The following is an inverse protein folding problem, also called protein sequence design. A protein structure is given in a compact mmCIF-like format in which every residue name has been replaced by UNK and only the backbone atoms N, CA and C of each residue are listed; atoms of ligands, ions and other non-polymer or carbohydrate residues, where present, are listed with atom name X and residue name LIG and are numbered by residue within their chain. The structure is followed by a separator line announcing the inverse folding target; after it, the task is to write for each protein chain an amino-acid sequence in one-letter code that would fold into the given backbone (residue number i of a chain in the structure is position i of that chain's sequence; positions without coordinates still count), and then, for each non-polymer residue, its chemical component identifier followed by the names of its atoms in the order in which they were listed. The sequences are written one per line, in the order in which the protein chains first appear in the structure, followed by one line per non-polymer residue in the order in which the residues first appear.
data_IF_544673710376
#
_entry.id   IF_544673710376
#
_cell.length_a   1.000
_cell.length_b   1.000
_cell.length_c   1.000
_cell.angle_alpha   90.00
_cell.angle_beta   90.00
_cell.angle_gamma   90.00
#
_symmetry.space_group_name_H-M   'P 1'
#
loop_
_entity.id
_entity.type
_entity.pdbx_description
1 polymer ?
#
# COMPACT_ATOMS: atom_id res chain seq x y z
N UNK A 1 -10.95 90.96 -2.08
CA UNK A 1 -9.99 91.22 -0.69
C UNK A 1 -10.89 91.16 0.71
N UNK A 2 -11.75 90.30 1.13
CA UNK A 2 -12.14 89.84 2.38
C UNK A 2 -11.11 90.56 3.61
N UNK A 3 -11.53 91.39 3.82
CA UNK A 3 -10.77 92.29 5.43
C UNK A 3 -10.37 90.97 6.46
N UNK A 4 -9.21 90.59 6.20
CA UNK A 4 -9.02 89.66 7.20
C UNK A 4 -9.38 89.90 8.88
N UNK A 5 -10.03 89.17 9.28
CA UNK A 5 -10.92 89.14 10.60
C UNK A 5 -9.54 89.65 11.56
N UNK A 6 -9.24 90.60 12.39
CA UNK A 6 -8.58 90.21 13.57
C UNK A 6 -9.05 89.38 14.29
N UNK A 7 -8.09 88.13 14.54
CA UNK A 7 -8.20 86.66 15.57
C UNK A 7 -8.03 87.20 16.80
N UNK A 8 -8.97 87.59 17.32
CA UNK A 8 -9.17 88.18 19.12
C UNK A 8 -9.21 86.60 19.60
N UNK A 9 -8.59 86.84 20.74
CA UNK A 9 -8.90 85.79 22.14
C UNK A 9 -10.21 84.79 21.81
N UNK A 10 -11.47 86.11 21.60
CA UNK A 10 -12.81 85.44 22.36
C UNK A 10 -13.40 84.63 20.85
N UNK A 11 -12.66 84.95 19.61
CA UNK A 11 -12.79 84.58 18.40
C UNK A 11 -11.82 82.52 19.08
N UNK A 12 -10.56 82.56 18.68
CA UNK A 12 -10.32 81.69 18.76
C UNK A 12 -11.06 80.85 19.75
N UNK A 13 -11.56 80.89 21.04
CA UNK A 13 -12.28 80.33 21.89
C UNK A 13 -12.94 79.73 21.52
N UNK A 14 -13.91 80.06 20.59
CA UNK A 14 -15.24 80.16 20.27
C UNK A 14 -15.01 78.67 18.94
N UNK A 15 -14.21 79.02 18.20
CA UNK A 15 -13.66 78.39 17.24
C UNK A 15 -13.26 76.80 17.97
N UNK A 16 -12.06 77.35 18.51
CA UNK A 16 -11.83 75.64 19.45
C UNK A 16 -13.03 74.93 20.80
N UNK A 17 -13.86 75.63 21.17
CA UNK A 17 -14.92 75.01 21.15
C UNK A 17 -15.47 74.68 20.39
N UNK A 18 -16.10 75.01 19.58
CA UNK A 18 -16.55 74.36 18.21
C UNK A 18 -15.88 72.70 17.46
N UNK A 19 -14.38 73.33 17.30
CA UNK A 19 -13.77 71.81 17.13
C UNK A 19 -13.52 70.67 18.02
N UNK A 20 -13.53 71.28 19.48
CA UNK A 20 -13.43 70.21 20.43
C UNK A 20 -14.49 70.39 21.68
N UNK A 21 -15.51 70.17 21.20
CA UNK A 21 -16.54 70.36 22.21
C UNK A 21 -16.23 69.26 23.53
N UNK A 22 -15.59 68.08 23.89
CA UNK A 22 -15.48 67.44 24.40
C UNK A 22 -14.40 67.93 25.60
N UNK A 23 -13.33 69.40 25.15
CA UNK A 23 -12.47 69.71 26.08
C UNK A 23 -12.77 70.84 25.76
N UNK A 24 -13.15 71.91 26.44
CA UNK A 24 -13.42 73.55 26.52
C UNK A 24 -12.86 74.05 27.17
N UNK A 25 -12.29 75.24 26.89
CA UNK A 25 -11.69 76.13 26.94
C UNK A 25 -12.14 77.58 27.22
N UNK A 26 -11.80 78.25 28.47
CA UNK A 26 -12.01 79.70 28.45
C UNK A 26 -11.17 80.29 28.69
N UNK A 27 -10.87 81.62 28.85
CA UNK A 27 -10.17 82.14 29.02
C UNK A 27 -8.99 82.38 30.46
N UNK A 28 -9.48 82.08 30.89
CA UNK A 28 -8.93 81.61 32.31
C UNK A 28 -8.15 80.07 32.02
N UNK A 29 -8.32 79.39 31.91
CA UNK A 29 -7.70 78.18 31.45
C UNK A 29 -6.53 78.20 30.69
N UNK A 30 -6.16 79.15 29.80
CA UNK A 30 -4.66 79.93 29.26
C UNK A 30 -3.91 80.00 29.73
N UNK A 31 -4.21 80.17 31.48
CA UNK A 31 -2.99 80.64 32.55
C UNK A 31 -2.62 79.70 33.41
N UNK A 32 -3.21 78.26 33.14
CA UNK A 32 -3.27 77.03 33.61
C UNK A 32 -2.21 76.40 33.04
N UNK A 33 -1.34 75.49 33.22
CA UNK A 33 -0.63 74.74 32.91
C UNK A 33 -0.95 73.61 32.14
N UNK A 34 -1.84 72.62 33.09
CA UNK A 34 -2.47 72.24 32.72
C UNK A 34 -3.77 71.72 31.93
N UNK A 35 -4.16 72.60 31.81
CA UNK A 35 -5.44 73.05 30.82
C UNK A 35 -4.87 73.24 28.98
N UNK A 36 -3.57 74.28 28.82
CA UNK A 36 -2.79 73.95 27.87
C UNK A 36 -2.24 72.90 27.52
N UNK A 37 -1.59 72.34 28.48
CA UNK A 37 -0.74 70.77 27.85
C UNK A 37 -2.06 70.11 27.53
N UNK A 38 -3.32 69.89 28.37
CA UNK A 38 -4.67 68.99 27.78
C UNK A 38 -5.35 69.81 26.62
N UNK A 39 -5.38 70.26 26.30
CA UNK A 39 -5.26 71.57 24.68
C UNK A 39 -4.64 71.16 23.51
N UNK A 40 -3.11 70.90 23.82
CA UNK A 40 -2.18 70.84 22.55
C UNK A 40 -2.13 69.25 22.74
N UNK A 41 -2.59 68.53 24.08
CA UNK A 41 -2.84 66.77 23.51
C UNK A 41 -3.78 66.80 22.51
N UNK A 42 -4.75 67.39 22.63
CA UNK A 42 -6.17 67.32 21.79
C UNK A 42 -5.83 67.61 20.01
N UNK A 43 -4.76 68.83 20.19
CA UNK A 43 -3.89 68.69 18.65
C UNK A 43 -3.15 67.87 18.23
N UNK A 44 -2.45 67.08 19.33
CA UNK A 44 -1.44 66.25 19.00
C UNK A 44 -2.54 64.88 18.57
N UNK A 45 -3.21 64.34 19.10
CA UNK A 45 -3.85 63.58 18.89
C UNK A 45 -3.98 63.67 17.38
N UNK A 46 -4.70 64.86 16.91
CA UNK A 46 -5.60 65.15 15.64
C UNK A 46 -4.52 65.13 14.27
N UNK A 47 -3.32 65.67 14.60
CA UNK A 47 -2.15 65.47 14.01
C UNK A 47 -1.60 64.28 13.60
N UNK A 48 -2.20 62.87 14.28
CA UNK A 48 -1.48 61.57 14.62
C UNK A 48 0.05 61.39 15.34
N UNK A 49 0.38 62.53 16.01
CA UNK A 49 1.43 62.60 17.38
C UNK A 49 0.86 61.82 18.27
N UNK A 50 1.81 60.48 18.35
CA UNK A 50 1.32 60.08 19.64
C UNK A 50 1.52 60.25 21.36
N UNK A 51 0.73 60.85 22.01
CA UNK A 51 0.68 61.20 23.05
C UNK A 51 1.96 60.43 23.83
N UNK A 52 1.52 59.27 23.94
CA UNK A 52 2.66 57.83 24.52
C UNK A 52 3.93 58.37 24.54
N UNK A 53 4.30 58.59 23.15
CA UNK A 53 5.87 58.87 22.63
C UNK A 53 6.23 60.03 23.65
N UNK A 54 5.01 61.48 23.39
CA UNK A 54 5.52 62.47 23.75
C UNK A 54 5.61 62.83 25.30
N UNK A 55 4.87 61.58 26.47
CA UNK A 55 4.98 61.64 27.71
C UNK A 55 6.10 60.48 28.24
N UNK A 56 6.40 59.40 27.24
CA UNK A 56 7.54 58.95 27.46
C UNK A 56 8.83 59.36 28.03
N UNK A 57 10.00 58.43 28.73
CA UNK A 57 10.85 59.00 29.03
C UNK A 57 11.81 58.92 27.57
N UNK A 58 12.81 59.57 28.09
CA UNK A 58 14.43 59.24 26.65
C UNK A 58 14.27 57.35 27.03
N UNK A 59 15.04 56.89 25.75
CA UNK A 59 15.12 55.61 25.86
C UNK A 59 16.43 55.12 26.84
N UNK A 60 16.12 54.17 27.28
CA UNK A 60 17.12 53.93 28.15
C UNK A 60 18.75 54.14 27.93
N UNK A 61 19.38 54.21 26.79
CA UNK A 61 20.22 54.05 26.27
C UNK A 61 20.89 55.93 26.88
N UNK A 62 19.89 56.35 26.44
CA UNK A 62 20.19 57.96 27.00
C UNK A 62 20.23 58.31 28.74
N UNK A 63 19.41 57.52 29.32
CA UNK A 63 19.38 57.71 30.58
C UNK A 63 20.55 57.87 31.53
N UNK A 64 20.76 58.53 32.71
CA UNK A 64 21.31 58.66 33.55
C UNK A 64 20.83 58.75 35.04
N UNK A 65 21.63 58.39 35.84
CA UNK A 65 21.10 58.46 37.33
C UNK A 65 20.53 59.24 37.78
N UNK A 66 20.63 60.68 36.81
CA UNK A 66 19.90 61.65 37.33
C UNK A 66 18.56 62.18 36.20
N UNK A 67 18.46 61.90 35.53
CA UNK A 67 17.23 61.32 34.87
C UNK A 67 15.75 60.85 35.81
N UNK A 68 16.11 60.89 36.81
CA UNK A 68 14.67 60.08 37.70
C UNK A 68 14.41 61.49 37.91
N UNK A 69 15.09 62.40 38.32
CA UNK A 69 14.61 63.32 38.91
C UNK A 69 14.24 64.71 38.29
N UNK A 70 14.13 64.43 37.56
CA UNK A 70 13.23 65.22 36.49
C UNK A 70 12.14 64.79 35.59
N UNK A 71 11.45 63.57 35.91
CA UNK A 71 10.66 62.45 35.49
C UNK A 71 8.81 63.68 35.04
N UNK A 72 8.81 64.20 36.17
CA UNK A 72 7.85 65.24 36.10
C UNK A 72 7.86 66.39 35.17
N UNK A 73 9.16 66.82 34.49
CA UNK A 73 9.28 67.94 33.82
C UNK A 73 9.26 67.18 32.02
N UNK A 74 9.73 65.85 31.54
CA UNK A 74 9.91 65.27 30.93
C UNK A 74 8.31 65.42 29.78
N UNK A 75 7.71 65.72 30.34
CA UNK A 75 6.48 66.25 29.68
C UNK A 75 6.37 67.49 28.55
N UNK A 76 6.73 68.08 29.56
CA UNK A 76 6.71 69.48 29.01
C UNK A 76 8.10 69.84 28.06
N UNK A 77 9.30 69.24 28.90
CA UNK A 77 10.49 69.13 27.46
C UNK A 77 9.94 68.53 26.35
N UNK A 78 9.67 67.46 26.45
CA UNK A 78 8.90 66.70 25.04
C UNK A 78 7.95 67.56 24.26
N UNK A 79 7.36 68.41 24.51
CA UNK A 79 6.38 68.73 24.46
C UNK A 79 7.14 69.74 23.36
N UNK A 80 7.74 70.98 24.22
CA UNK A 80 8.62 71.61 23.95
C UNK A 80 8.93 71.55 22.28
N UNK A 81 9.75 70.91 22.63
CA UNK A 81 11.06 69.85 21.21
C UNK A 81 9.92 69.31 20.20
N UNK A 82 8.69 68.55 20.47
CA UNK A 82 7.67 68.56 19.64
C UNK A 82 7.49 69.70 18.69
N UNK A 83 6.70 70.65 19.28
CA UNK A 83 6.26 72.07 18.69
C UNK A 83 7.25 72.51 18.34
N UNK A 84 8.48 72.79 18.76
CA UNK A 84 9.59 73.71 18.15
C UNK A 84 10.17 72.68 16.50
N UNK A 85 9.88 71.65 16.66
CA UNK A 85 9.68 70.95 15.46
C UNK A 85 9.16 71.18 14.38
N UNK A 86 8.06 71.15 14.69
CA UNK A 86 6.64 71.21 14.10
C UNK A 86 6.93 72.28 13.30
N UNK A 87 7.13 73.78 14.39
CA UNK A 87 7.30 75.12 13.50
C UNK A 87 8.78 75.54 13.31
N UNK A 88 9.77 74.62 13.28
CA UNK A 88 11.38 74.79 13.19
C UNK A 88 10.92 74.87 11.79
N UNK A 89 10.47 74.84 10.43
CA UNK A 89 10.07 75.53 9.17
C UNK A 89 9.36 76.50 8.88
N UNK A 90 8.81 77.10 9.81
CA UNK A 90 8.50 78.43 10.15
C UNK A 90 8.98 79.32 10.28
N UNK A 91 10.59 79.72 9.36
CA UNK A 91 11.53 80.80 10.05
C UNK A 91 10.65 82.25 10.77
N UNK A 92 9.52 82.82 11.09
CA UNK A 92 8.58 83.76 11.64
C UNK A 92 8.03 83.34 12.95
N UNK A 93 8.43 82.10 13.64
CA UNK A 93 7.98 81.79 14.88
C UNK A 93 8.73 81.65 15.97
N UNK A 94 9.12 82.65 16.86
CA UNK A 94 10.03 82.39 17.89
C UNK A 94 9.62 81.13 18.52
N UNK A 95 10.98 80.95 19.01
CA UNK A 95 11.36 79.44 19.70
C UNK A 95 10.53 79.35 20.81
N UNK A 96 9.60 78.17 21.00
CA UNK A 96 8.84 78.22 22.33
C UNK A 96 9.90 77.27 23.57
N UNK A 97 9.63 77.87 24.11
CA UNK A 97 10.78 77.32 26.15
C UNK A 97 9.80 76.83 27.09
N UNK A 98 9.97 76.03 27.60
CA UNK A 98 9.72 75.29 28.42
C UNK A 98 8.96 75.99 29.56
N UNK A 99 9.22 77.23 29.67
CA UNK A 99 8.60 78.70 30.84
C UNK A 99 7.29 78.84 30.17
N UNK A 100 7.10 78.89 29.04
CA UNK A 100 5.82 79.33 28.15
C UNK A 100 4.51 78.17 28.89
N UNK A 101 5.14 76.99 29.52
CA UNK A 101 4.17 76.02 29.46
C UNK A 101 4.00 75.75 31.56
N UNK A 102 5.14 75.79 31.81
CA UNK A 102 5.38 75.63 33.83
C UNK A 102 4.71 76.98 33.94
N UNK A 103 4.51 78.39 33.78
CA UNK A 103 4.28 79.66 33.63
C UNK A 103 3.63 80.22 32.30
N UNK A 104 2.08 79.81 32.13
CA UNK A 104 1.62 79.90 30.99
C UNK A 104 0.61 81.40 31.20
N UNK A 105 1.45 82.44 29.91
CA UNK A 105 0.49 83.82 30.00
C UNK A 105 -0.47 83.54 29.44
N UNK A 106 -2.07 84.28 29.29
CA UNK A 106 -3.08 84.27 28.37
C UNK A 106 -2.48 84.63 26.91
N UNK A 107 -1.73 85.54 26.73
CA UNK A 107 -0.88 85.96 25.58
C UNK A 107 -0.10 84.64 24.95
N UNK A 108 0.80 84.20 25.75
CA UNK A 108 1.45 83.45 25.09
C UNK A 108 1.11 81.98 24.70
N UNK A 109 0.33 81.11 25.54
CA UNK A 109 -0.63 80.25 25.06
C UNK A 109 -1.69 80.21 24.55
N UNK A 110 -2.22 81.45 24.12
CA UNK A 110 -3.12 82.17 23.01
C UNK A 110 -2.41 81.63 21.74
N UNK A 111 -1.26 82.65 21.64
CA UNK A 111 -0.45 82.10 20.81
C UNK A 111 0.04 81.39 20.24
N UNK A 112 0.54 80.15 20.80
CA UNK A 112 1.10 78.80 20.94
C UNK A 112 -0.01 77.69 19.92
N UNK A 113 -1.22 78.18 20.90
CA UNK A 113 -2.67 76.87 20.44
C UNK A 113 -3.17 77.51 19.52
N UNK A 114 -2.92 79.23 18.71
CA UNK A 114 -3.55 79.42 17.62
C UNK A 114 -2.98 78.87 16.66
N UNK A 115 -1.35 79.04 17.05
CA UNK A 115 -0.32 78.61 15.93
C UNK A 115 -0.44 76.73 15.51
N UNK A 116 -0.79 76.00 16.15
CA UNK A 116 -0.60 74.50 16.41
C UNK A 116 -2.46 74.42 15.88
N UNK A 117 -3.43 75.02 16.24
CA UNK A 117 -4.70 74.70 15.86
C UNK A 117 -4.46 75.07 14.33
N UNK A 118 -4.09 76.18 13.77
CA UNK A 118 -4.10 76.39 12.18
C UNK A 118 -3.41 75.36 11.95
N UNK A 119 -2.42 74.96 11.75
CA UNK A 119 -1.61 73.66 11.27
C UNK A 119 -2.46 72.60 11.33
N UNK A 120 -3.27 72.30 12.10
CA UNK A 120 -4.07 71.09 12.30
C UNK A 120 -5.34 71.23 11.38
N UNK A 121 -6.31 72.50 11.48
CA UNK A 121 -7.10 72.97 10.03
C UNK A 121 -6.39 72.55 8.93
N UNK A 122 -5.52 73.16 8.70
CA UNK A 122 -4.30 73.27 7.48
C UNK A 122 -4.23 71.85 7.11
N UNK A 123 -3.37 71.28 7.49
CA UNK A 123 -3.57 69.70 7.59
C UNK A 123 -4.93 69.17 6.83
N UNK A 124 -6.10 68.79 7.89
CA UNK A 124 -7.18 68.51 7.94
C UNK A 124 -7.97 68.79 6.51
N UNK A 125 -7.55 70.44 5.98
CA UNK A 125 -8.11 70.92 4.72
C UNK A 125 -7.36 70.10 3.70
N UNK A 126 -5.76 69.53 3.41
CA UNK A 126 -5.03 69.48 2.66
C UNK A 126 -5.53 67.61 2.51
N UNK A 127 -5.61 66.89 3.65
CA UNK A 127 -6.04 65.53 3.78
C UNK A 127 -7.36 65.26 2.47
N UNK A 128 -8.14 66.36 1.90
CA UNK A 128 -9.07 66.21 0.97
C UNK A 128 -8.23 65.85 0.25
N UNK A 129 -7.24 66.84 -0.37
CA UNK A 129 -6.30 66.90 -2.30
C UNK A 129 -5.68 65.29 -1.77
N UNK A 130 -5.20 64.85 -0.70
CA UNK A 130 -4.85 63.57 -0.45
C UNK A 130 -5.38 62.13 -0.89
N UNK A 131 -6.98 61.82 -0.01
CA UNK A 131 -7.94 61.36 0.08
C UNK A 131 -7.90 60.30 -1.15
N UNK A 132 -8.02 60.97 -2.62
CA UNK A 132 -8.21 60.39 -3.76
C UNK A 132 -7.00 59.48 -4.41
N UNK A 133 -5.84 59.79 -3.99
CA UNK A 133 -4.61 59.18 -4.26
C UNK A 133 -4.51 57.96 -3.13
N UNK A 134 -4.98 58.11 -1.59
CA UNK A 134 -4.82 56.93 -0.87
C UNK A 134 -5.77 55.59 -1.06
N UNK A 135 -7.12 56.58 -2.16
CA UNK A 135 -7.78 55.55 -2.09
C UNK A 135 -7.81 54.54 -3.10
N UNK A 136 -6.57 55.60 -4.23
CA UNK A 136 -6.32 54.28 -5.35
C UNK A 136 -5.28 53.32 -4.97
N UNK A 137 -4.57 53.56 -4.02
CA UNK A 137 -3.50 52.85 -3.25
C UNK A 137 -3.82 51.78 -2.72
N UNK A 138 -5.29 51.81 -1.77
CA UNK A 138 -5.45 50.92 -1.39
C UNK A 138 -6.54 50.04 -1.90
N UNK A 139 -6.94 50.42 -2.93
CA UNK A 139 -7.58 49.72 -4.06
C UNK A 139 -6.44 48.61 -5.02
N UNK A 140 -5.24 49.02 -4.82
CA UNK A 140 -4.45 48.74 -6.07
C UNK A 140 -3.91 47.39 -5.09
N UNK A 141 -3.62 47.52 -3.84
CA UNK A 141 -2.93 47.09 -2.66
C UNK A 141 -4.02 45.42 -2.64
N UNK A 142 -5.87 45.71 -2.75
CA UNK A 142 -6.24 44.86 -2.53
C UNK A 142 -6.66 43.97 -3.86
N UNK A 143 -5.86 44.74 -4.84
CA UNK A 143 -5.97 43.79 -6.43
C UNK A 143 -4.52 43.39 -6.51
N UNK A 144 -3.59 43.44 -5.55
CA UNK A 144 -2.53 42.76 -5.25
C UNK A 144 -3.22 41.49 -4.55
N UNK A 145 -3.57 41.09 -3.48
CA UNK A 145 -4.06 40.68 -2.29
C UNK A 145 -4.72 39.44 -3.21
N UNK A 146 -5.98 40.01 -4.11
CA UNK A 146 -6.34 39.27 -4.64
C UNK A 146 -5.92 38.36 -5.63
N UNK A 147 -4.83 38.79 -6.58
CA UNK A 147 -4.19 38.27 -7.31
C UNK A 147 -2.90 37.06 -6.83
N UNK A 148 -1.99 37.49 -5.76
CA UNK A 148 -1.77 36.58 -5.26
C UNK A 148 -2.47 34.91 -4.29
N UNK A 149 -3.70 35.78 -3.90
CA UNK A 149 -5.13 34.71 -3.85
C UNK A 149 -5.15 33.57 -4.72
N UNK A 150 -5.22 34.10 -6.19
CA UNK A 150 -5.28 33.62 -7.32
C UNK A 150 -4.58 32.55 -7.19
N UNK A 151 -2.94 33.21 -7.15
CA UNK A 151 -1.62 32.60 -7.45
C UNK A 151 -1.89 31.50 -6.20
N UNK A 152 -1.79 31.84 -5.39
CA UNK A 152 -1.50 30.13 -4.63
C UNK A 152 -2.60 29.31 -4.61
N UNK A 153 -4.06 29.39 -5.12
CA UNK A 153 -5.01 28.30 -5.62
C UNK A 153 -4.15 27.62 -6.70
N UNK A 154 -4.05 28.59 -7.63
CA UNK A 154 -3.14 27.71 -8.93
C UNK A 154 -1.82 26.37 -8.45
N UNK A 155 -1.27 27.16 -7.12
CA UNK A 155 -0.41 26.41 -6.69
C UNK A 155 -0.94 25.05 -6.12
N UNK A 156 -1.86 25.12 -5.61
CA UNK A 156 -2.59 24.60 -4.79
C UNK A 156 -3.00 23.11 -5.71
N UNK A 157 -3.95 23.27 -6.99
CA UNK A 157 -4.80 22.52 -8.00
C UNK A 157 -2.71 22.10 -8.53
N UNK A 158 -1.84 22.79 -8.83
CA UNK A 158 -0.32 22.13 -9.90
C UNK A 158 -0.18 20.89 -8.80
N UNK A 159 -0.14 21.28 -7.12
CA UNK A 159 0.40 20.38 -6.27
C UNK A 159 -0.75 18.84 -6.43
N UNK A 160 -1.68 19.11 -6.55
CA UNK A 160 -3.06 18.07 -6.40
C UNK A 160 -2.53 17.25 -8.05
N UNK A 161 -3.25 18.23 -8.41
CA UNK A 161 -2.19 17.42 -10.19
C UNK A 161 -0.99 16.35 -10.45
N UNK A 162 0.10 16.75 -9.03
CA UNK A 162 1.13 16.33 -9.31
C UNK A 162 1.11 15.04 -8.61
N UNK A 163 0.26 15.15 -7.01
CA UNK A 163 -0.30 13.55 -6.78
C UNK A 163 -1.10 12.96 -6.94
N UNK A 164 -1.96 13.56 -7.96
CA UNK A 164 -2.54 12.29 -8.65
C UNK A 164 -1.74 11.56 -9.96
N UNK A 165 -1.17 12.38 -10.42
CA UNK A 165 -0.16 11.50 -11.87
C UNK A 165 0.60 10.54 -11.03
N UNK A 166 1.52 10.92 -9.58
CA UNK A 166 2.34 10.04 -9.25
C UNK A 166 1.41 8.74 -8.48
N UNK A 167 0.13 8.89 -8.17
CA UNK A 167 -0.45 7.82 -7.68
C UNK A 167 -1.39 6.84 -9.21
N UNK A 168 -0.85 7.58 -10.25
CA UNK A 168 -1.72 7.07 -11.24
C UNK A 168 -0.23 5.80 -12.01
N UNK A 169 1.28 6.85 -11.68
CA UNK A 169 2.28 5.91 -12.37
C UNK A 169 2.84 5.20 -11.39
N UNK A 170 2.48 4.94 -9.43
CA UNK A 170 2.42 3.91 -9.05
C UNK A 170 1.34 2.68 -9.21
N UNK A 171 0.01 2.81 -9.95
CA UNK A 171 -0.39 2.21 -10.31
C UNK A 171 -0.56 1.46 -11.53
N UNK A 172 0.19 2.16 -12.19
CA UNK A 172 0.25 1.55 -13.64
C UNK A 172 2.04 0.60 -13.42
N UNK A 173 3.08 0.93 -12.53
CA UNK A 173 3.74 -0.37 -12.22
C UNK A 173 3.51 -1.60 -11.82
N UNK A 174 1.97 -1.26 -10.61
CA UNK A 174 1.58 -2.47 -10.05
C UNK A 174 0.96 -3.23 -11.38
N UNK A 175 0.59 -2.45 -11.99
CA UNK A 175 -0.38 -3.49 -13.22
C UNK A 175 0.86 -4.10 -14.39
N UNK A 176 1.79 -3.10 -14.95
CA UNK A 176 2.80 -3.83 -15.34
C UNK A 176 3.68 -5.24 -14.48
N UNK A 177 3.66 -5.03 -13.53
CA UNK A 177 4.34 -6.24 -12.63
C UNK A 177 2.94 -7.38 -12.46
N UNK A 178 1.63 -7.23 -12.36
CA UNK A 178 0.72 -7.93 -12.63
C UNK A 178 0.80 -8.70 -13.64
N UNK A 179 1.07 -8.20 -15.23
CA UNK A 179 0.92 -8.20 -16.42
C UNK A 179 2.12 -9.51 -16.64
N UNK A 180 3.64 -9.20 -15.65
CA UNK A 180 4.63 -10.12 -16.37
C UNK A 180 4.30 -11.40 -15.25
N UNK A 181 3.99 -11.35 -14.42
CA UNK A 181 3.42 -12.43 -13.23
C UNK A 181 2.22 -13.32 -14.18
N UNK A 182 1.63 -12.33 -14.58
CA UNK A 182 0.74 -13.23 -15.59
C UNK A 182 1.35 -13.56 -16.88
N UNK A 183 2.13 -13.19 -17.49
CA UNK A 183 2.70 -13.81 -18.56
C UNK A 183 3.77 -14.69 -18.33
N UNK A 184 4.24 -15.31 -17.06
CA UNK A 184 5.27 -16.18 -16.94
C UNK A 184 4.36 -17.37 -16.42
N UNK A 185 3.42 -16.99 -15.81
CA UNK A 185 1.94 -18.01 -15.58
C UNK A 185 1.74 -18.65 -16.35
N UNK A 186 1.25 -17.99 -17.68
CA UNK A 186 0.60 -18.23 -19.27
C UNK A 186 1.41 -19.41 -19.59
N UNK A 187 2.89 -19.00 -19.62
CA UNK A 187 4.37 -19.48 -19.74
C UNK A 187 4.59 -20.95 -19.32
N UNK A 188 4.11 -21.14 -17.86
CA UNK A 188 4.46 -22.13 -17.05
C UNK A 188 3.18 -23.35 -17.66
N UNK A 189 1.83 -22.79 -17.47
CA UNK A 189 0.61 -23.35 -17.76
C UNK A 189 0.77 -23.77 -19.63
N UNK A 190 1.65 -23.18 -20.73
CA UNK A 190 1.62 -23.50 -21.85
C UNK A 190 2.66 -25.09 -21.36
N UNK A 191 3.78 -24.84 -20.70
CA UNK A 191 4.42 -25.76 -20.84
C UNK A 191 4.36 -27.10 -20.16
N UNK A 192 3.32 -26.86 -19.36
CA UNK A 192 2.47 -27.87 -18.69
C UNK A 192 1.29 -28.46 -19.42
N UNK A 193 0.82 -27.52 -20.44
CA UNK A 193 -0.18 -28.10 -21.76
C UNK A 193 0.66 -28.92 -22.38
N UNK A 194 2.13 -28.58 -22.62
CA UNK A 194 2.85 -29.41 -24.16
C UNK A 194 3.33 -30.89 -23.35
N UNK A 195 3.91 -30.83 -21.84
CA UNK A 195 4.11 -32.17 -21.01
C UNK A 195 3.05 -32.74 -20.90
N UNK A 196 1.32 -32.51 -21.07
CA UNK A 196 0.37 -33.60 -20.71
C UNK A 196 0.16 -33.87 -21.82
N UNK A 197 0.11 -33.03 -22.98
CA UNK A 197 -0.32 -33.38 -24.26
C UNK A 197 0.97 -34.74 -25.35
N UNK A 198 2.06 -34.31 -24.60
CA UNK A 198 2.83 -35.66 -24.78
C UNK A 198 2.66 -36.90 -24.07
N UNK A 199 2.51 -36.43 -22.97
CA UNK A 199 1.70 -37.91 -22.11
C UNK A 199 0.19 -38.72 -22.50
N UNK A 200 -0.45 -37.91 -23.07
CA UNK A 200 -1.94 -38.24 -23.79
C UNK A 200 -0.95 -38.89 -24.99
N UNK A 201 -0.74 -37.98 -25.72
CA UNK A 201 -0.19 -38.89 -27.60
C UNK A 201 0.52 -40.22 -26.94
N UNK A 202 1.43 -40.25 -25.94
CA UNK A 202 1.84 -41.83 -25.74
C UNK A 202 0.74 -42.79 -25.43
N UNK A 203 0.06 -42.06 -24.35
CA UNK A 203 -1.14 -43.28 -23.94
C UNK A 203 -2.05 -43.95 -25.05
N UNK A 204 -2.64 -42.67 -26.29
CA UNK A 204 -3.01 -43.10 -27.40
C UNK A 204 -2.22 -43.68 -28.08
N UNK A 205 -0.80 -43.48 -28.31
CA UNK A 205 -0.02 -44.70 -29.27
C UNK A 205 -0.21 -46.11 -28.87
N UNK A 206 0.31 -46.28 -27.19
CA UNK A 206 0.09 -47.83 -26.54
C UNK A 206 -1.29 -47.88 -26.90
N UNK A 207 -2.28 -47.58 -26.16
CA UNK A 207 -4.06 -47.66 -26.49
C UNK A 207 -4.04 -48.53 -27.91
N UNK A 208 -3.30 -48.05 -29.18
CA UNK A 208 -3.13 -48.18 -30.26
C UNK A 208 -2.68 -49.66 -30.56
N UNK A 209 -1.81 -49.67 -30.35
CA UNK A 209 -1.39 -50.71 -29.66
C UNK A 209 -1.61 -52.23 -29.60
N UNK A 210 -2.14 -51.74 -27.72
CA UNK A 210 -3.15 -52.47 -27.36
C UNK A 210 -4.27 -53.45 -28.15
N UNK A 211 -5.20 -52.13 -28.90
CA UNK A 211 -6.17 -52.69 -29.85
C UNK A 211 -5.53 -53.74 -30.89
N UNK A 212 -4.45 -53.43 -31.62
CA UNK A 212 -4.13 -54.31 -32.79
C UNK A 212 -3.68 -55.88 -32.01
N UNK A 213 -3.13 -55.99 -30.57
CA UNK A 213 -2.42 -57.22 -30.07
C UNK A 213 -4.11 -57.66 -29.80
N UNK A 214 -5.30 -57.01 -29.38
CA UNK A 214 -6.14 -57.85 -29.09
C UNK A 214 -7.20 -57.97 -30.18
N UNK A 215 -7.19 -57.59 -31.07
CA UNK A 215 -7.88 -58.00 -32.50
C UNK A 215 -6.92 -59.32 -33.39
N UNK A 216 -5.48 -59.45 -32.87
CA UNK A 216 -4.48 -60.41 -33.22
C UNK A 216 -4.70 -61.52 -32.46
N UNK A 217 -5.29 -61.43 -31.30
CA UNK A 217 -5.72 -62.45 -30.53
C UNK A 217 -7.24 -62.73 -30.78
N UNK A 218 -7.70 -61.98 -30.58
CA UNK A 218 -9.62 -62.34 -31.64
C UNK A 218 -9.05 -63.10 -32.56
N UNK A 219 -8.19 -62.59 -33.95
CA UNK A 219 -8.17 -63.43 -34.95
C UNK A 219 -7.87 -64.80 -34.92
N UNK A 220 -6.75 -64.84 -34.18
CA UNK A 220 -6.10 -66.30 -33.61
C UNK A 220 -7.15 -66.81 -32.89
N UNK A 221 -7.88 -66.37 -31.79
CA UNK A 221 -9.49 -67.47 -30.57
C UNK A 221 -10.28 -67.93 -32.26
N UNK A 222 -10.47 -67.10 -33.11
CA UNK A 222 -11.22 -67.48 -34.19
C UNK A 222 -11.03 -68.21 -34.80
N UNK A 223 -9.40 -68.21 -35.40
CA UNK A 223 -8.96 -69.25 -36.06
C UNK A 223 -9.00 -70.51 -35.12
N UNK A 224 -8.83 -70.47 -34.22
CA UNK A 224 -8.58 -71.92 -33.11
C UNK A 224 -10.11 -72.30 -32.94
N UNK A 225 -11.13 -71.33 -33.04
CA UNK A 225 -12.43 -72.06 -33.24
C UNK A 225 -12.70 -72.57 -34.67
N UNK A 226 -12.43 -71.82 -35.54
CA UNK A 226 -12.55 -72.71 -36.72
C UNK A 226 -12.08 -73.88 -36.84
N UNK A 227 -10.86 -74.14 -36.66
CA UNK A 227 -10.13 -75.38 -36.34
C UNK A 227 -10.59 -76.31 -35.58
N UNK A 228 -11.39 -76.22 -34.40
CA UNK A 228 -12.00 -76.98 -33.11
C UNK A 228 -13.06 -77.60 -33.91
N UNK A 229 -13.98 -76.35 -34.58
CA UNK A 229 -15.20 -76.88 -35.25
C UNK A 229 -15.11 -77.73 -36.67
N UNK A 230 -13.73 -77.73 -37.34
CA UNK A 230 -13.60 -78.57 -38.31
C UNK A 230 -13.43 -79.72 -38.18
N UNK A 231 -12.58 -79.74 -36.88
CA UNK A 231 -11.89 -81.42 -36.04
C UNK A 231 -12.95 -81.80 -35.73
N UNK A 232 -14.18 -80.86 -34.81
CA UNK A 232 -15.76 -81.25 -34.98
C UNK A 232 -16.80 -81.95 -35.60
N UNK A 233 -16.39 -81.60 -37.00
CA UNK A 233 -17.21 -82.12 -38.17
C UNK A 233 -16.40 -82.73 -39.52
N UNK A 234 -15.48 -82.85 -38.84
CA UNK A 234 -14.27 -84.36 -39.00
C UNK A 234 -14.66 -85.39 -37.82
N UNK A 235 -15.03 -85.26 -37.13
CA UNK A 235 -15.98 -86.31 -36.22
C UNK A 235 -16.88 -87.11 -36.35
N UNK A 236 -16.43 -87.73 -37.72
CA UNK A 236 -17.88 -88.70 -37.91
C UNK A 236 -17.80 -89.96 -37.36
N UNK A 237 -18.81 -89.99 -36.92
CA UNK A 237 -19.22 -91.66 -36.75
C UNK A 237 -19.25 -92.24 -37.33
N UNK A 238 -18.74 -92.42 -38.69
CA UNK A 238 -19.43 -93.76 -39.72
C UNK A 238 -19.00 -95.36 -38.89
N UNK A 239 -20.27 -95.62 -38.69
CA UNK A 239 -19.75 -96.87 -37.53
C UNK A 239 -19.38 -97.93 -38.43
N UNK A 240 -19.44 -97.78 -39.83
CA UNK A 240 -18.50 -98.86 -40.66
C UNK A 240 -16.79 -98.46 -40.40
N UNK A 241 -16.60 -96.86 -40.24
CA UNK A 241 -14.96 -96.69 -40.08
C UNK A 241 -14.31 -97.39 -38.61
N UNK A 242 -15.58 -97.26 -37.70
CA UNK A 242 -15.40 -98.01 -36.45
C UNK A 242 -15.54 -99.56 -36.42
N UNK A 243 -15.86 -100.17 -37.36
CA UNK A 243 -15.56 -101.74 -37.33
C UNK A 243 -14.73 -102.18 -38.71
N UNK A 244 -14.39 -101.24 -39.42
CA UNK A 244 -12.97 -101.56 -39.77
C UNK A 244 -11.98 -101.20 -39.16
N UNK A 245 -11.98 -100.18 -38.39
CA UNK A 245 -10.48 -100.18 -37.29
C UNK A 245 -10.69 -101.34 -36.12
N UNK A 246 -12.20 -101.57 -35.73
CA UNK A 246 -11.68 -103.10 -34.93
C UNK A 246 -11.69 -103.91 -35.73
N UNK A 247 -12.05 -104.24 -36.72
CA UNK A 247 -11.25 -105.18 -37.58
C UNK A 247 -9.76 -105.45 -37.91
N UNK A 248 -9.28 -104.16 -38.20
CA UNK A 248 -7.82 -104.19 -38.11
C UNK A 248 -6.91 -104.25 -37.42
N UNK A 249 -7.68 -103.24 -36.00
CA UNK A 249 -6.97 -103.70 -34.58
C UNK A 249 -7.35 -105.28 -34.64
N UNK A 250 -8.00 -105.97 -34.62
CA UNK A 250 -8.23 -107.52 -34.17
C UNK A 250 -7.11 -108.04 -35.15
N UNK A 251 -7.10 -107.80 -36.34
CA UNK A 251 -6.18 -108.69 -37.38
C UNK A 251 -4.45 -108.31 -37.11
N UNK A 252 -4.23 -106.63 -36.53
CA UNK A 252 -3.01 -106.58 -36.07
C UNK A 252 -2.75 -107.23 -34.24
N UNK A 253 -3.60 -107.27 -33.78
CA UNK A 253 -3.67 -107.92 -32.63
C UNK A 253 -3.28 -109.66 -32.56
N UNK A 254 -3.82 -110.39 -33.83
CA UNK A 254 -3.79 -111.47 -34.53
C UNK A 254 -2.38 -111.63 -34.64
N UNK A 255 -1.97 -110.86 -35.82
CA UNK A 255 -0.65 -111.08 -36.19
C UNK A 255 0.50 -110.55 -35.19
N UNK A 256 -0.15 -109.98 -34.44
CA UNK A 256 0.75 -109.27 -33.22
C UNK A 256 1.17 -110.52 -31.89
N UNK A 257 0.27 -111.42 -31.68
CA UNK A 257 0.18 -112.81 -30.92
C UNK A 257 0.83 -113.60 -31.78
N UNK A 258 0.74 -113.78 -33.22
CA UNK A 258 1.34 -114.48 -34.00
C UNK A 258 2.95 -114.48 -33.78
N UNK A 259 3.25 -113.14 -34.14
CA UNK A 259 4.42 -112.77 -33.63
C UNK A 259 5.29 -112.54 -32.25
N UNK A 260 3.99 -112.82 -31.20
CA UNK A 260 4.18 -112.99 -30.13
C UNK A 260 4.90 -114.59 -29.58
N UNK A 261 4.16 -115.37 -30.41
CA UNK A 261 4.39 -116.95 -30.21
C UNK A 261 5.39 -116.71 -31.18
N UNK A 262 5.96 -116.70 -32.19
CA UNK A 262 6.94 -117.06 -33.17
C UNK A 262 8.41 -115.79 -32.15
N UNK A 263 8.24 -115.33 -31.42
CA UNK A 263 9.11 -114.59 -30.21
C UNK A 263 8.95 -115.52 -29.17
N UNK A 264 8.18 -115.92 -28.73
CA UNK A 264 8.01 -117.02 -28.02
C UNK A 264 9.19 -118.36 -28.18
N UNK A 265 8.55 -118.66 -29.26
CA UNK A 265 9.81 -119.90 -30.16
C UNK A 265 11.21 -119.59 -29.90
N UNK A 266 11.31 -118.44 -30.84
CA UNK A 266 12.95 -117.78 -30.83
C UNK A 266 13.43 -117.72 -29.39
N UNK A 267 12.49 -117.47 -28.24
CA UNK A 267 13.10 -116.84 -26.68
C UNK A 267 13.04 -118.33 -26.23
N UNK A 268 12.30 -119.16 -26.48
CA UNK A 268 12.62 -120.61 -25.62
C UNK A 268 13.92 -121.14 -26.65
N UNK A 269 14.30 -121.13 -27.72
CA UNK A 269 15.97 -121.30 -28.44
C UNK A 269 16.76 -120.55 -28.12
N UNK A 270 17.00 -119.36 -27.56
CA UNK A 270 17.37 -118.58 -27.14
C UNK A 270 17.72 -118.66 -25.65
N UNK A 271 16.86 -119.29 -24.43
CA UNK A 271 16.68 -119.67 -23.29
C UNK A 271 17.50 -121.10 -22.86
N UNK A 272 17.44 -122.18 -24.11
CA UNK A 272 18.31 -123.07 -24.86
C UNK A 272 19.96 -122.99 -24.77
N UNK A 273 19.80 -121.43 -25.72
CA UNK A 273 21.50 -121.42 -25.83
C UNK A 273 21.85 -120.74 -24.48
N UNK A 274 21.14 -119.79 -23.61
CA UNK A 274 21.43 -119.45 -23.13
C UNK A 274 21.91 -120.38 -21.53
N UNK A 275 20.98 -121.85 -21.73
CA UNK A 275 21.80 -122.83 -20.81
C UNK A 275 22.85 -123.25 -21.02
N UNK A 276 23.13 -123.58 -22.19
CA UNK A 276 24.52 -123.63 -23.10
C UNK A 276 25.88 -122.52 -23.02
N UNK A 277 25.46 -121.49 -22.62
CA UNK A 277 26.07 -120.41 -22.11
C UNK A 277 26.18 -120.03 -20.66
N UNK A 278 25.59 -120.25 -19.69
CA UNK A 278 25.77 -120.59 -18.57
C UNK A 278 26.80 -122.05 -18.02
N UNK A 279 27.03 -122.72 -18.82
CA UNK A 279 27.94 -123.95 -18.61
C UNK A 279 29.33 -123.30 -18.80
N UNK A 280 29.50 -122.32 -19.29
CA UNK A 280 31.17 -121.22 -19.80
C UNK A 280 31.64 -120.30 -18.23
N UNK A 281 30.35 -119.89 -17.62
CA UNK A 281 30.70 -118.63 -16.67
C UNK A 281 31.75 -118.48 -15.37
N UNK A 282 32.44 -120.07 -15.07
CA UNK A 282 33.11 -120.03 -14.22
C UNK A 282 34.51 -119.98 -14.93
N UNK A 283 34.84 -119.28 -15.72
CA UNK A 283 36.36 -119.28 -16.35
C UNK A 283 36.25 -117.60 -17.31
N UNK A 284 35.31 -116.86 -16.88
CA UNK A 284 34.76 -115.15 -17.02
C UNK A 284 34.73 -114.13 -15.96
N UNK A 285 34.73 -115.15 -15.10
CA UNK A 285 35.03 -114.32 -13.95
C UNK A 285 35.93 -114.34 -13.25
N UNK A 286 36.94 -115.08 -13.61
CA UNK A 286 38.47 -115.52 -12.81
C UNK A 286 39.05 -114.08 -14.13
N UNK A 287 38.82 -114.18 -15.04
CA UNK A 287 39.31 -113.56 -16.40
C UNK A 287 39.12 -111.96 -15.65
N UNK A 288 38.15 -111.47 -15.26
CA UNK A 288 37.82 -110.00 -15.19
C UNK A 288 37.94 -109.51 -13.75
N UNK A 289 38.40 -110.70 -13.09
CA UNK A 289 38.79 -109.86 -11.50
C UNK A 289 40.56 -109.95 -11.66
N UNK A 290 41.50 -110.53 -12.85
CA UNK A 290 42.50 -109.93 -13.08
C UNK A 290 42.70 -108.92 -13.74
N UNK A 291 41.62 -108.75 -14.40
CA UNK A 291 41.52 -107.09 -15.43
C UNK A 291 41.21 -105.95 -14.41
N UNK A 292 40.38 -106.11 -13.21
CA UNK A 292 40.21 -105.76 -12.06
C UNK A 292 41.57 -105.09 -11.28
N UNK A 293 42.48 -106.17 -11.22
CA UNK A 293 43.70 -106.02 -10.38
C UNK A 293 44.24 -105.68 -10.96
N UNK A 294 44.64 -105.95 -12.29
CA UNK A 294 45.66 -104.90 -13.28
C UNK A 294 45.47 -103.48 -13.81
N UNK A 295 43.80 -103.11 -13.55
CA UNK A 295 43.66 -102.00 -13.59
C UNK A 295 44.00 -101.29 -12.50
N UNK A 296 43.83 -101.39 -10.79
CA UNK A 296 44.29 -101.31 -9.87
C UNK A 296 45.81 -101.00 -9.76
N UNK A 297 46.46 -101.92 -10.76
CA UNK A 297 48.29 -101.69 -10.45
C UNK A 297 48.60 -100.94 -11.26
N UNK A 298 48.15 -100.92 -12.32
CA UNK A 298 48.07 -99.58 -13.51
C UNK A 298 47.96 -97.92 -13.39
N UNK A 299 46.66 -97.92 -12.31
CA UNK A 299 46.39 -96.89 -12.09
C UNK A 299 47.59 -95.95 -10.89
N UNK A 300 48.11 -97.49 -10.08
CA UNK A 300 49.30 -96.92 -8.92
C UNK A 300 50.90 -96.37 -9.25
N UNK A 301 50.73 -96.85 -10.93
CA UNK A 301 52.09 -96.62 -11.63
C UNK A 301 51.70 -95.48 -12.52
N UNK A 302 50.28 -95.20 -13.22
CA UNK A 302 50.60 -93.75 -13.51
C UNK A 302 50.10 -92.66 -13.11
N UNK A 303 50.73 -92.17 -11.81
CA UNK A 303 50.33 -91.08 -10.60
C UNK A 303 52.37 -91.02 -11.22
N UNK A 304 52.35 -91.17 -11.75
CA UNK A 304 54.41 -90.96 -11.04
C UNK A 304 54.82 -90.70 -12.98
N UNK A 305 54.12 -90.27 -13.61
CA UNK A 305 54.14 -89.72 -15.28
C UNK A 305 53.11 -89.93 -16.13
N UNK A 306 53.05 -88.45 -16.32
CA UNK A 306 51.53 -88.18 -17.57
C UNK A 306 50.23 -88.44 -17.24
N UNK A 307 49.62 -87.77 -16.36
CA UNK A 307 48.88 -87.11 -16.84
C UNK A 307 48.51 -85.68 -15.98
N UNK A 308 48.45 -84.53 -16.46
CA UNK A 308 47.38 -84.62 -17.65
C UNK A 308 47.97 -82.96 -18.22
N UNK A 309 48.42 -82.99 -19.60
CA UNK A 309 48.90 -81.19 -20.11
C UNK A 309 47.24 -81.31 -20.33
N UNK A 310 46.39 -80.73 -19.77
CA UNK A 310 45.50 -79.12 -19.78
C UNK A 310 46.25 -77.68 -19.01
N UNK A 311 47.29 -76.89 -18.98
CA UNK A 311 47.59 -76.00 -18.59
C UNK A 311 46.50 -75.18 -19.23
N UNK A 312 45.65 -75.33 -18.50
CA UNK A 312 43.93 -73.80 -17.90
C UNK A 312 43.66 -74.06 -17.13
N UNK A 313 44.06 -74.34 -15.78
CA UNK A 313 43.60 -74.72 -14.33
C UNK A 313 44.08 -73.23 -13.47
N UNK A 314 45.62 -73.17 -13.97
CA UNK A 314 45.93 -72.06 -12.97
C UNK A 314 45.72 -70.59 -13.69
N UNK A 315 44.97 -70.53 -14.77
CA UNK A 315 45.02 -69.22 -15.51
C UNK A 315 43.21 -68.86 -15.01
N UNK A 316 42.78 -70.03 -15.29
CA UNK A 316 40.92 -69.79 -14.74
C UNK A 316 40.62 -69.36 -13.19
N UNK A 317 42.29 -69.93 -11.90
CA UNK A 317 41.47 -69.85 -11.03
C UNK A 317 42.37 -68.09 -11.00
N UNK A 318 43.25 -67.70 -11.14
CA UNK A 318 44.01 -66.47 -11.06
C UNK A 318 43.25 -65.62 -11.60
N UNK A 319 42.11 -65.84 -13.19
CA UNK A 319 41.52 -64.69 -13.75
C UNK A 319 40.09 -64.80 -13.15
N UNK A 320 39.59 -66.47 -12.07
CA UNK A 320 38.46 -65.93 -11.53
C UNK A 320 38.73 -65.51 -10.23
N UNK A 321 39.94 -65.54 -9.46
CA UNK A 321 40.16 -64.02 -8.51
C UNK A 321 40.82 -62.68 -9.11
N UNK A 322 41.14 -62.53 -10.14
CA UNK A 322 40.86 -60.98 -10.70
C UNK A 322 39.79 -60.72 -10.78
N UNK A 323 38.99 -61.29 -11.55
CA UNK A 323 37.45 -61.02 -11.76
C UNK A 323 36.88 -61.01 -10.45
N UNK A 324 36.56 -61.63 -9.22
CA UNK A 324 36.23 -61.85 -8.16
C UNK A 324 36.56 -60.22 -7.61
N UNK A 325 38.54 -59.84 -7.62
CA UNK A 325 38.97 -58.68 -6.88
C UNK A 325 38.35 -57.62 -8.05
N UNK A 326 38.29 -57.31 -8.77
CA UNK A 326 37.53 -56.78 -9.98
C UNK A 326 36.16 -56.68 -9.42
N UNK A 327 35.49 -57.46 -9.13
CA UNK A 327 33.76 -57.02 -8.89
C UNK A 327 34.14 -56.87 -7.74
N UNK A 328 34.61 -57.04 -6.96
CA UNK A 328 35.00 -56.29 -5.44
C UNK A 328 35.27 -54.89 -5.42
N UNK A 329 36.71 -54.40 -6.33
CA UNK A 329 36.94 -52.95 -6.82
C UNK A 329 36.16 -52.34 -7.25
N UNK A 330 34.67 -53.05 -8.26
CA UNK A 330 34.08 -52.62 -8.93
C UNK A 330 32.87 -52.03 -7.74
N UNK A 331 32.48 -53.11 -6.86
CA UNK A 331 31.18 -52.71 -5.54
C UNK A 331 32.06 -51.84 -4.82
N UNK A 332 33.09 -51.86 -4.43
CA UNK A 332 34.12 -50.76 -3.16
C UNK A 332 33.97 -49.13 -4.51
N UNK A 333 33.85 -49.21 -5.67
CA UNK A 333 33.77 -48.01 -6.73
C UNK A 333 32.14 -47.17 -6.62
N UNK A 334 31.36 -48.60 -6.51
CA UNK A 334 29.85 -47.77 -6.53
C UNK A 334 29.81 -47.64 -5.02
N UNK A 335 29.87 -48.41 -4.05
CA UNK A 335 29.68 -48.27 -3.02
C UNK A 335 30.41 -46.72 -2.26
N UNK A 336 31.65 -46.63 -2.62
CA UNK A 336 32.43 -44.83 -2.55
C UNK A 336 31.31 -44.12 -3.37
N UNK A 337 31.33 -44.48 -4.79
CA UNK A 337 29.86 -43.23 -5.33
C UNK A 337 28.57 -43.53 -4.58
N UNK A 338 28.06 -44.15 -4.11
CA UNK A 338 26.79 -44.36 -3.51
C UNK A 338 27.35 -43.56 -1.87
N UNK A 339 28.17 -43.80 -1.17
CA UNK A 339 28.63 -42.58 -0.15
C UNK A 339 28.61 -41.25 -0.56
N UNK A 340 29.17 -40.86 -1.58
CA UNK A 340 29.59 -39.68 -2.30
C UNK A 340 28.00 -38.82 -2.70
N UNK A 341 27.97 -40.15 -3.07
CA UNK A 341 26.22 -39.08 -3.67
C UNK A 341 25.12 -38.92 -2.51
N UNK A 342 25.07 -40.02 -1.49
CA UNK A 342 24.12 -39.78 -0.46
C UNK A 342 24.75 -38.69 0.47
N UNK A 343 26.38 -38.67 0.21
CA UNK A 343 26.75 -37.35 1.34
C UNK A 343 26.14 -35.97 0.63
N UNK A 344 26.48 -35.74 -0.68
CA UNK A 344 25.91 -35.21 -1.67
C UNK A 344 24.45 -33.94 -1.37
N UNK A 345 23.41 -35.35 -1.75
CA UNK A 345 22.60 -35.42 -1.06
C UNK A 345 22.18 -34.61 0.53
N UNK A 346 22.84 -35.17 1.65
CA UNK A 346 22.82 -34.80 2.26
C UNK A 346 23.05 -33.40 2.52
N UNK A 347 23.94 -32.93 1.95
CA UNK A 347 24.38 -31.30 1.84
C UNK A 347 23.12 -30.40 1.49
N UNK A 348 23.02 -31.03 0.21
CA UNK A 348 21.80 -30.28 -0.66
C UNK A 348 20.92 -30.25 0.19
N UNK A 349 20.06 -31.45 0.83
CA UNK A 349 19.10 -31.34 2.33
C UNK A 349 19.10 -30.16 2.85
N UNK A 350 20.62 -29.82 3.73
CA UNK A 350 20.89 -29.03 4.90
C UNK A 350 20.84 -27.78 4.33
N UNK A 351 21.15 -27.77 2.96
CA UNK A 351 21.33 -26.04 2.00
C UNK A 351 19.80 -25.77 1.99
N UNK A 352 19.22 -26.81 1.22
CA UNK A 352 17.61 -26.54 1.35
C UNK A 352 16.87 -25.89 2.91
N UNK A 353 17.15 -26.96 3.50
CA UNK A 353 16.15 -26.49 4.75
C UNK A 353 16.97 -25.29 5.48
N UNK A 354 18.26 -24.99 4.77
CA UNK A 354 18.58 -23.03 5.51
C UNK A 354 18.29 -22.06 4.47
N UNK A 355 17.95 -22.16 3.46
CA UNK A 355 17.32 -21.27 2.61
C UNK A 355 16.23 -21.47 2.78
N UNK A 356 15.05 -22.41 3.02
CA UNK A 356 13.59 -22.43 3.35
C UNK A 356 13.44 -21.67 4.68
N UNK A 357 14.76 -21.36 5.87
CA UNK A 357 14.45 -21.15 7.04
C UNK A 357 15.15 -19.55 7.01
N UNK A 358 15.89 -19.34 5.86
CA UNK A 358 15.75 -17.87 5.55
C UNK A 358 14.89 -17.47 5.00
N UNK A 359 14.21 -18.21 4.41
CA UNK A 359 12.94 -17.56 3.00
C UNK A 359 11.79 -17.39 4.32
N UNK A 360 11.11 -18.40 5.33
CA UNK A 360 10.29 -18.47 6.39
C UNK A 360 10.68 -16.80 7.33
N UNK A 361 11.75 -16.63 7.56
CA UNK A 361 12.11 -15.99 8.48
C UNK A 361 11.94 -14.62 7.47
N UNK A 362 12.22 -14.41 6.27
CA UNK A 362 11.88 -13.01 5.97
C UNK A 362 10.85 -12.76 5.53
N UNK A 363 10.14 -13.81 4.81
CA UNK A 363 8.12 -13.72 4.91
C UNK A 363 8.07 -13.39 6.24
N UNK A 364 7.92 -13.93 7.71
CA UNK A 364 7.68 -13.56 8.48
C UNK A 364 7.68 -11.62 9.06
N UNK A 365 9.32 -11.38 9.02
CA UNK A 365 9.45 -9.76 8.76
C UNK A 365 8.87 -9.49 8.21
N UNK A 366 8.25 -9.43 6.91
CA UNK A 366 7.54 -8.63 5.54
C UNK A 366 6.04 -8.85 6.11
N UNK A 367 5.58 -9.68 6.80
CA UNK A 367 4.17 -10.12 7.51
C UNK A 367 4.09 -9.46 9.02
N UNK A 368 5.21 -9.10 9.44
CA UNK A 368 5.33 -8.28 10.79
C UNK A 368 5.09 -6.84 10.72
N UNK A 369 5.78 -5.99 9.32
CA UNK A 369 5.85 -4.74 8.78
C UNK A 369 4.73 -4.52 7.85
N UNK A 370 3.90 -5.31 7.40
CA UNK A 370 3.01 -5.41 7.18
C UNK A 370 2.08 -5.05 7.92
N UNK A 371 1.52 -6.55 9.06
CA UNK A 371 0.79 -5.61 10.29
C UNK A 371 0.83 -4.43 11.02
N UNK A 372 1.67 -4.09 11.02
CA UNK A 372 2.62 -2.56 11.83
C UNK A 372 1.60 -1.40 10.97
N UNK A 373 2.29 -1.32 9.44
CA UNK A 373 1.44 -0.78 8.66
C UNK A 373 0.07 -0.71 8.98
N UNK A 374 -0.83 -1.97 8.72
CA UNK A 374 -1.90 -1.58 8.66
C UNK A 374 -2.65 -1.32 10.52
N UNK A 375 -2.04 -1.80 11.31
CA UNK A 375 -2.25 -0.94 12.90
C UNK A 375 -1.85 0.62 12.93
N UNK A 376 -1.01 1.03 12.18
CA UNK A 376 -0.97 2.63 12.35
C UNK A 376 -2.11 3.35 11.28
N UNK A 377 -2.36 3.01 10.16
CA UNK A 377 -3.36 3.31 9.03
C UNK A 377 -4.65 3.25 10.18
N UNK A 378 -5.21 2.15 10.55
CA UNK A 378 -6.53 1.57 11.95
C UNK A 378 -6.49 2.89 13.17
N UNK A 379 -5.30 3.35 13.38
CA UNK A 379 -5.05 4.39 14.70
C UNK A 379 -5.50 5.66 13.97
N UNK A 380 -4.74 6.17 12.77
CA UNK A 380 -5.06 7.19 11.67
C UNK A 380 -6.81 6.98 11.19
N UNK A 381 -7.07 5.88 10.87
CA UNK A 381 -8.78 6.26 10.39
C UNK A 381 -9.31 6.30 12.07
N UNK A 382 -9.44 6.02 12.86
CA UNK A 382 -9.89 6.07 14.03
C UNK A 382 -9.59 7.60 14.54
N UNK A 383 -8.55 8.53 14.77
CA UNK A 383 -8.04 9.81 14.89
C UNK A 383 -8.93 10.19 13.53
N UNK A 384 -9.28 10.20 12.97
CA UNK A 384 -10.99 10.17 11.69
C UNK A 384 -11.56 10.85 12.05
N UNK A 385 -11.90 9.50 12.37
CA UNK A 385 -13.73 9.23 13.11
C UNK A 385 -14.00 10.12 14.33
N UNK A 386 -13.09 9.99 15.15
CA UNK A 386 -12.93 11.11 16.23
C UNK A 386 -13.26 12.57 15.72
N UNK A 387 -12.46 13.12 14.60
CA UNK A 387 -12.55 14.05 14.81
C UNK A 387 -14.10 14.67 13.53
N UNK A 388 -14.14 13.58 13.31
CA UNK A 388 -15.84 14.02 12.51
C UNK A 388 -16.57 13.88 13.29
N UNK A 389 -16.43 13.17 14.31
CA UNK A 389 -17.54 12.87 15.71
C UNK A 389 -17.75 14.52 16.07
N UNK A 390 -16.24 14.93 16.32
CA UNK A 390 -16.39 16.58 16.52
C UNK A 390 -17.28 17.68 15.92
N UNK A 391 -16.83 17.66 14.66
CA UNK A 391 -17.38 18.44 13.64
C UNK A 391 -18.86 17.87 13.84
N UNK A 392 -19.43 16.97 13.57
CA UNK A 392 -20.67 16.91 13.66
C UNK A 392 -21.48 17.27 15.18
N UNK A 393 -20.99 17.44 16.18
CA UNK A 393 -21.42 17.80 17.30
C UNK A 393 -21.45 19.42 17.09
N UNK A 394 -19.85 19.74 16.94
CA UNK A 394 -20.46 21.49 16.79
C UNK A 394 -21.30 22.12 15.81
N UNK A 395 -21.78 21.13 14.50
CA UNK A 395 -22.48 21.40 13.36
C UNK A 395 -23.99 21.71 13.68
N UNK A 396 -24.34 20.59 14.42
CA UNK A 396 -25.56 20.36 15.39
C UNK A 396 -25.94 20.97 16.84
N UNK A 397 -24.73 21.82 17.28
CA UNK A 397 -24.72 23.16 17.86
C UNK A 397 -25.33 24.56 16.99
N UNK A 398 -24.24 24.54 16.46
CA UNK A 398 -24.83 25.61 15.53
C UNK A 398 -26.20 25.55 14.53
N UNK A 399 -26.40 24.59 14.01
CA UNK A 399 -27.63 24.25 13.73
C UNK A 399 -29.32 24.76 14.78
N UNK A 400 -28.91 24.58 16.22
CA UNK A 400 -29.39 24.57 16.82
C UNK A 400 -29.62 25.79 17.73
N UNK A 401 -28.75 26.53 17.45
CA UNK A 401 -28.38 28.10 17.58
C UNK A 401 -29.25 29.18 16.55
N UNK A 402 -28.85 28.55 15.19
CA UNK A 402 -29.88 29.37 14.18
C UNK A 402 -31.29 28.94 14.32
N UNK A 403 -31.28 27.76 14.70
CA UNK A 403 -33.08 27.79 14.42
C UNK A 403 -33.55 28.53 16.09
N UNK A 404 -32.89 29.10 16.92
CA UNK A 404 -33.15 29.64 18.28
C UNK A 404 -33.42 31.06 17.27
N UNK A 405 -32.49 31.45 16.82
CA UNK A 405 -32.06 32.98 16.20
C UNK A 405 -33.90 33.26 15.03
N UNK A 406 -33.78 31.87 14.73
CA UNK A 406 -35.12 31.98 13.43
C UNK A 406 -36.16 32.15 14.13
N UNK A 407 -36.46 31.36 15.35
CA UNK A 407 -37.52 31.48 16.49
C UNK A 407 -37.83 32.62 16.65
N UNK A 408 -36.60 33.70 17.18
CA UNK A 408 -36.90 34.26 17.96
C UNK A 408 -37.31 36.09 16.71
N UNK A 409 -36.52 35.55 15.51
CA UNK A 409 -36.90 36.66 14.45
C UNK A 409 -38.50 36.45 14.12
N UNK A 410 -38.83 35.44 14.37
CA UNK A 410 -40.45 34.75 14.27
C UNK A 410 -41.05 35.53 14.79
N UNK A 411 -40.57 35.33 16.14
CA UNK A 411 -41.52 35.82 17.27
C UNK A 411 -41.72 37.48 16.93
N UNK A 412 -40.88 38.24 16.92
CA UNK A 412 -40.20 39.38 17.06
C UNK A 412 -41.73 40.22 15.60
N UNK A 413 -41.13 39.65 14.90
CA UNK A 413 -42.03 40.16 13.56
C UNK A 413 -43.35 39.98 13.85
N UNK A 414 -44.17 38.76 14.24
CA UNK A 414 -45.15 38.47 14.67
C UNK A 414 -45.60 39.09 15.44
N UNK A 415 -44.74 39.42 16.48
CA UNK A 415 -45.43 41.16 17.50
C UNK A 415 -45.66 42.29 16.91
N UNK A 416 -45.02 42.52 15.43
CA UNK A 416 -44.81 43.86 15.43
C UNK A 416 -45.79 43.40 14.50
N UNK A 417 -46.22 42.74 13.67
CA UNK A 417 -47.61 42.50 12.76
C UNK A 417 -49.06 43.07 13.49
N UNK A 418 -48.83 42.33 14.93
CA UNK A 418 -49.89 42.45 16.01
C UNK A 418 -49.90 43.31 16.33
N UNK A 419 -48.89 44.72 16.97
CA UNK A 419 -48.85 45.91 17.05
C UNK A 419 -49.26 46.98 16.05
N UNK A 420 -49.09 46.47 14.78
CA UNK A 420 -49.48 47.30 13.76
C UNK A 420 -51.14 47.28 13.44
N UNK A 421 -51.23 45.72 13.52
CA UNK A 421 -53.05 45.55 13.44
C UNK A 421 -53.67 46.17 15.03
N UNK A 422 -53.16 46.09 15.75
CA UNK A 422 -54.00 46.61 17.17
C UNK A 422 -54.15 48.53 16.46
N UNK A 423 -52.50 48.99 16.06
CA UNK A 423 -52.76 50.35 15.62
C UNK A 423 -53.80 50.64 14.92
N UNK A 424 -54.03 49.91 13.32
CA UNK A 424 -55.08 50.12 13.03
C UNK A 424 -56.31 50.00 13.09
N UNK A 425 -56.84 48.91 14.10
CA UNK A 425 -57.94 48.93 14.78
C UNK A 425 -58.35 50.42 15.78
N UNK A 426 -57.43 50.69 16.24
CA UNK A 426 -57.41 52.15 16.72
C UNK A 426 -57.54 53.39 16.29
N UNK A 427 -56.95 53.16 14.81
CA UNK A 427 -57.50 53.64 13.97
C UNK A 427 -58.72 54.04 13.00
N UNK A 428 -59.61 52.69 12.81
CA UNK A 428 -61.25 52.25 12.84
C UNK A 428 -61.78 52.99 13.04
N UNK A 429 -61.61 52.46 14.56
CA UNK A 429 -62.89 52.37 15.59
C UNK A 429 -62.32 54.15 15.96
N UNK A 430 -61.44 54.85 15.94
CA UNK A 430 -61.25 56.30 16.17
C UNK A 430 -62.25 57.32 14.67
N UNK A 431 -61.85 56.84 13.73
CA UNK A 431 -62.80 57.49 12.40
C UNK A 431 -64.59 56.84 12.29
N UNK A 432 -64.54 55.66 12.90
CA UNK A 432 -65.85 55.31 13.30
C UNK A 432 -66.48 55.91 14.05
N UNK A 433 -66.11 56.22 15.24
CA UNK A 433 -66.92 57.53 16.05
C UNK A 433 -66.44 58.88 15.29
N UNK A 434 -66.16 59.30 15.02
CA UNK A 434 -66.05 60.80 14.14
C UNK A 434 -66.79 60.48 13.18
N UNK A 435 -66.65 59.24 12.69
CA UNK A 435 -68.15 59.28 11.29
C UNK A 435 -69.60 59.26 12.34
N UNK A 436 -69.44 58.91 13.54
CA UNK A 436 -71.03 58.58 13.97
C UNK A 436 -71.27 60.17 14.66
N UNK A 437 -70.30 60.52 15.35
CA UNK A 437 -70.49 62.04 15.74
C UNK A 437 -70.91 62.48 14.38
N UNK A 438 -70.11 62.69 13.49
CA UNK A 438 -70.54 63.77 12.20
C UNK A 438 -72.47 63.62 12.20
N UNK A 439 -72.81 62.02 12.05
CA UNK A 439 -73.85 62.08 11.78
C UNK A 439 -75.05 62.78 12.46
N UNK A 440 -74.86 62.09 13.85
CA UNK A 440 -75.75 62.54 15.11
C UNK A 440 -75.55 63.96 14.83
N UNK A 441 -74.24 64.97 14.63
CA UNK A 441 -74.40 66.33 14.65
C UNK A 441 -75.07 67.03 13.73
N UNK A 442 -75.72 66.29 12.76
CA UNK A 442 -76.41 66.44 11.33
C UNK A 442 -77.97 66.13 11.76
N UNK A 443 -77.94 64.96 12.86
CA UNK A 443 -79.62 64.92 13.27
C UNK A 443 -80.36 65.68 14.24
N UNK A 444 -79.42 66.81 14.66
CA UNK A 444 -79.84 68.07 15.55
C UNK A 444 -79.45 69.06 14.54
#
# INVERSE_FOLDING_TARGET
MEKAQAFTLENFISNWNGDFPNYPLTPADLKIPQAVMGALFQIFDRLGIDRDAVLAPPPEENCNEHTIYYWDLLPVINMTRVINHLVSVMPQVSTISISHFLQPTAITSHSILLLLFNLMLFNEGRLRDIAPFEEELFAKTDEVKALESRKNKLLEMLNQQAEEKGKRAERLENLDQDIKMFEEELKQEKEYYEEEKLELDAIIKENKQVEMLQDQKKSQRDSLIAELERKRALRVYDADDIKAQATKAAKDVQESEEKLKSLRETLMQKENNLKNLQTTKPNLDTANNLLHEIIKLSDELKELESGDLDSESKEGELDVLKTELSELNAQLSDLQAAREDAMMKRQESQAKRQEEKTLALSALREAEERDKKCRERNKSALQRTEEIKELTIKYEAEKAKCLEELASVKNSFCNELKSIEDMLMKKVTEAEKRVCDKLRNRRL
#
